data_IF_087918397851
#
_entry.id   IF_087918397851
#
_cell.length_a   1.000
_cell.length_b   1.000
_cell.length_c   1.000
_cell.angle_alpha   90.00
_cell.angle_beta   90.00
_cell.angle_gamma   90.00
#
_symmetry.space_group_name_H-M   'P 1'
#
loop_
_entity.id
_entity.type
_entity.pdbx_description
1 polymer ?
#
# COMPACT_ATOMS: atom_id res chain seq x y z
N UNK A 1 14.77 13.75 -5.92
CA UNK A 1 14.30 15.24 -5.57
C UNK A 1 15.29 15.96 -5.31
N UNK A 2 14.97 17.53 -5.27
CA UNK A 2 16.22 18.14 -5.32
C UNK A 2 15.16 19.34 -3.98
N UNK A 3 16.10 19.33 -2.75
CA UNK A 3 15.45 20.19 -1.65
C UNK A 3 15.72 21.64 -1.30
N UNK A 4 15.38 22.43 -1.26
CA UNK A 4 16.31 23.77 -0.93
C UNK A 4 16.56 24.04 0.40
N UNK A 5 17.35 24.41 0.74
CA UNK A 5 18.05 24.57 2.09
C UNK A 5 17.47 25.01 3.49
N UNK A 6 16.27 25.73 3.44
CA UNK A 6 15.44 26.11 4.13
C UNK A 6 14.27 24.87 4.43
N UNK A 7 13.99 24.12 3.54
CA UNK A 7 13.39 22.78 3.40
C UNK A 7 13.62 21.78 3.85
N UNK A 8 12.91 21.10 4.58
CA UNK A 8 12.90 19.57 5.39
C UNK A 8 11.61 18.74 4.51
N UNK A 9 12.04 17.84 3.67
CA UNK A 9 11.55 16.53 2.87
C UNK A 9 11.26 15.81 3.23
N UNK A 10 10.16 14.64 3.65
CA UNK A 10 9.38 13.40 4.12
C UNK A 10 8.89 12.85 3.34
N UNK A 11 10.19 11.57 3.07
CA UNK A 11 9.04 10.64 1.65
C UNK A 11 8.77 9.68 2.72
N UNK A 12 7.65 8.52 2.37
CA UNK A 12 7.67 7.81 2.98
C UNK A 12 7.86 6.32 2.19
N UNK A 13 7.89 4.87 2.79
CA UNK A 13 8.15 3.50 2.32
C UNK A 13 7.01 3.20 2.14
N UNK A 14 6.36 3.58 1.22
CA UNK A 14 4.90 3.39 0.49
C UNK A 14 5.00 1.30 0.52
N UNK A 15 6.14 1.28 -0.49
CA UNK A 15 6.58 -0.56 -0.53
C UNK A 15 6.18 -1.35 0.40
N UNK A 16 7.03 -0.78 1.31
CA UNK A 16 6.43 -1.69 2.94
C UNK A 16 5.42 -1.96 3.35
N UNK A 17 4.45 -0.70 3.49
CA UNK A 17 3.02 -1.19 4.20
C UNK A 17 2.15 -1.29 3.12
N UNK A 18 2.60 -1.78 1.76
CA UNK A 18 1.42 -2.58 0.66
C UNK A 18 2.13 -3.84 0.55
N UNK A 19 3.63 -4.56 0.65
CA UNK A 19 3.91 -5.36 1.31
C UNK A 19 3.44 -6.07 2.16
N UNK A 20 2.73 -5.28 3.67
CA UNK A 20 2.53 -6.20 4.66
C UNK A 20 0.76 -6.02 3.84
N UNK A 21 0.21 -4.96 3.29
CA UNK A 21 -1.55 -5.53 2.56
C UNK A 21 -1.36 -6.85 1.41
N UNK A 22 -0.39 -7.04 1.12
CA UNK A 22 -0.32 -7.91 -0.18
C UNK A 22 -0.07 -9.39 0.28
N UNK A 23 0.82 -9.43 1.73
CA UNK A 23 1.16 -10.58 2.49
C UNK A 23 -0.25 -10.88 3.13
N UNK A 24 -0.62 -10.04 4.24
CA UNK A 24 -2.04 -10.46 4.73
C UNK A 24 -2.82 -10.71 3.61
N UNK A 25 -3.15 -10.81 2.50
CA UNK A 25 -4.31 -10.80 1.41
C UNK A 25 -3.98 -12.07 1.12
N UNK A 26 -3.22 -12.89 1.09
CA UNK A 26 -2.67 -14.12 0.28
C UNK A 26 -2.75 -14.53 1.67
N UNK A 27 -2.45 -13.97 2.75
CA UNK A 27 -2.49 -15.28 4.14
C UNK A 27 -4.25 -14.96 4.30
N UNK A 28 -5.29 -14.16 3.93
CA UNK A 28 -6.84 -14.65 3.94
C UNK A 28 -7.60 -15.82 2.96
N UNK A 29 -6.40 -16.09 2.26
CA UNK A 29 -6.53 -17.13 0.96
C UNK A 29 -7.34 -16.47 -0.23
N UNK A 30 -6.52 -14.81 -0.35
CA UNK A 30 -6.79 -14.56 -1.88
C UNK A 30 -5.90 -14.98 -2.71
N UNK A 31 -6.13 -15.92 -3.87
CA UNK A 31 -5.36 -15.99 -5.28
C UNK A 31 -5.44 -15.13 -6.24
N UNK A 32 -6.62 -14.58 -6.23
CA UNK A 32 -6.92 -13.70 -7.50
C UNK A 32 -7.08 -12.13 -7.54
N UNK A 33 -6.52 -11.34 -7.81
CA UNK A 33 -6.39 -10.28 -6.89
C UNK A 33 -5.72 -8.75 -7.94
N UNK A 34 -6.73 -7.55 -7.37
CA UNK A 34 -6.24 -6.65 -8.27
C UNK A 34 -5.45 -5.42 -7.42
N UNK A 35 -4.86 -4.61 -8.44
CA UNK A 35 -4.43 -3.58 -8.40
C UNK A 35 -4.97 -2.23 -8.68
N UNK A 36 -5.81 -1.23 -8.73
CA UNK A 36 -6.08 0.11 -8.95
C UNK A 36 -5.16 1.17 -8.79
N UNK A 37 -4.23 1.63 -9.68
CA UNK A 37 -3.10 2.83 -9.52
C UNK A 37 -4.19 3.63 -10.18
N UNK A 38 -3.72 5.44 -9.93
CA UNK A 38 -3.73 6.33 -10.84
C UNK A 38 -2.51 6.33 -11.65
N UNK A 39 -2.28 7.67 -12.16
CA UNK A 39 -0.79 8.02 -12.59
C UNK A 39 -0.03 7.32 -12.40
N UNK A 40 0.82 6.53 -12.93
CA UNK A 40 2.55 6.06 -12.18
C UNK A 40 3.42 6.77 -11.71
N UNK A 41 2.62 7.87 -10.60
CA UNK A 41 3.80 8.22 -9.84
C UNK A 41 4.17 7.19 -9.17
N UNK A 42 5.99 7.76 -8.44
CA UNK A 42 6.50 6.74 -7.46
C UNK A 42 5.54 6.21 -6.47
N UNK A 43 4.73 6.64 -5.65
CA UNK A 43 4.06 6.24 -4.58
C UNK A 43 3.14 5.70 -4.83
N UNK A 44 2.29 5.49 -6.37
CA UNK A 44 1.25 4.41 -6.93
C UNK A 44 1.92 3.42 -6.96
N UNK A 45 3.29 3.02 -7.92
CA UNK A 45 4.45 2.34 -8.23
C UNK A 45 4.80 1.61 -7.46
N UNK A 46 5.15 2.26 -5.93
CA UNK A 46 5.82 1.38 -4.77
C UNK A 46 4.18 0.74 -3.89
N UNK A 47 3.33 1.31 -3.98
CA UNK A 47 1.57 0.77 -3.36
C UNK A 47 1.99 -0.19 -3.99
N UNK A 48 1.72 -0.35 -5.38
CA UNK A 48 1.66 -1.73 -6.71
C UNK A 48 2.34 -2.83 -6.09
N UNK A 49 3.94 -2.25 -6.65
CA UNK A 49 5.04 -3.27 -6.30
C UNK A 49 5.20 -3.82 -5.14
N UNK A 50 4.85 -3.19 -3.85
CA UNK A 50 5.13 -3.82 -2.41
C UNK A 50 4.28 -4.45 -2.51
N UNK A 51 3.10 -4.67 -2.87
CA UNK A 51 1.51 -5.90 -2.88
C UNK A 51 2.00 -6.75 -3.18
N UNK A 52 2.65 -6.87 -4.49
CA UNK A 52 3.25 -7.79 -5.33
C UNK A 52 4.04 -8.83 -4.81
N UNK A 53 5.36 -8.16 -4.10
CA UNK A 53 6.16 -8.58 -3.05
C UNK A 53 5.92 -8.95 -1.85
N UNK A 54 4.29 -8.78 -1.09
CA UNK A 54 3.96 -9.14 -0.06
C UNK A 54 3.31 -10.44 -0.32
N UNK A 55 2.27 -10.24 -1.16
CA UNK A 55 2.05 -11.69 -2.04
C UNK A 55 2.99 -12.80 -2.87
N UNK A 56 3.96 -12.67 -2.96
CA UNK A 56 4.88 -13.69 -3.35
C UNK A 56 5.26 -14.05 -2.27
N UNK A 57 5.57 -13.68 -1.20
CA UNK A 57 6.14 -14.14 -0.25
C UNK A 57 5.59 -14.87 1.07
N UNK A 58 3.98 -14.19 0.43
CA UNK A 58 3.06 -15.06 1.39
C UNK A 58 3.00 -16.48 0.14
N UNK A 59 2.60 -16.26 -0.83
CA UNK A 59 2.64 -17.50 -2.26
C UNK A 59 3.65 -18.49 -1.58
N UNK A 60 5.05 -18.48 -1.97
CA UNK A 60 5.69 -19.14 -1.60
C UNK A 60 5.72 -19.82 -0.27
N UNK A 61 5.24 -19.30 1.12
CA UNK A 61 5.35 -19.48 2.16
C UNK A 61 4.16 -20.92 2.45
N UNK A 62 2.85 -20.46 1.61
CA UNK A 62 1.84 -21.21 1.77
C UNK A 62 1.70 -22.34 0.52
N UNK A 63 2.27 -22.31 -0.91
CA UNK A 63 2.73 -23.36 -1.93
C UNK A 63 1.51 -23.05 -2.61
N UNK A 64 1.09 -21.82 -2.81
CA UNK A 64 0.02 -21.57 -3.45
C UNK A 64 0.50 -20.18 -4.78
N UNK A 65 -0.47 -20.78 -5.98
CA UNK A 65 0.10 -19.47 -7.02
C UNK A 65 -1.62 -18.68 -6.76
N UNK A 66 -0.33 -17.39 -7.27
CA UNK A 66 -1.21 -15.86 -7.13
C UNK A 66 -1.34 -15.05 -8.81
N UNK A 67 -2.12 -14.91 -8.87
CA UNK A 67 -2.69 -13.77 -9.78
C UNK A 67 -2.96 -12.21 -9.66
N UNK A 68 -2.00 -11.61 -10.16
CA UNK A 68 -2.17 -10.14 -9.69
C UNK A 68 -2.70 -9.18 -11.05
N UNK A 69 -3.58 -8.81 -11.40
CA UNK A 69 -3.83 -7.58 -11.98
C UNK A 69 -3.50 -6.37 -11.66
N UNK A 70 -2.79 -5.55 -12.47
CA UNK A 70 -2.47 -4.24 -12.36
C UNK A 70 -2.97 -3.19 -13.35
N UNK A 71 -3.38 -2.18 -12.85
CA UNK A 71 -4.03 -1.34 -14.05
C UNK A 71 -3.92 0.28 -13.55
N UNK A 72 -3.15 0.88 -14.21
CA UNK A 72 -2.98 2.50 -13.95
C UNK A 72 -4.49 3.40 -14.48
N UNK A 73 -5.01 3.94 -14.06
CA UNK A 73 -5.97 4.67 -14.09
C UNK A 73 -5.29 6.16 -14.58
N UNK A 74 -6.20 6.86 -15.63
CA UNK A 74 -5.65 8.24 -16.13
C UNK A 74 -6.86 8.81 -15.19
N UNK A 75 -7.44 8.16 -14.40
CA UNK A 75 -8.74 9.14 -13.74
C UNK A 75 -7.51 9.60 -12.54
N UNK A 76 -8.11 10.95 -11.90
CA UNK A 76 -7.82 11.58 -10.54
C UNK A 76 -8.90 11.40 -9.32
N UNK A 77 -9.87 11.37 -9.68
CA UNK A 77 -10.80 11.20 -8.79
C UNK A 77 -11.89 9.91 -8.71
N UNK A 78 -12.14 9.72 -7.87
CA UNK A 78 -13.51 8.28 -7.85
C UNK A 78 -14.39 9.05 -8.55
N UNK A 79 -15.09 8.06 -9.84
CA UNK A 79 -16.40 8.65 -10.29
C UNK A 79 -17.50 7.23 -10.02
N UNK A 80 -18.65 7.51 -10.90
CA UNK A 80 -19.52 6.15 -11.31
C UNK A 80 -18.90 5.52 -12.03
N UNK A 81 -18.33 5.77 -13.36
CA UNK A 81 -17.44 5.03 -14.77
C UNK A 81 -16.30 4.09 -13.60
N UNK A 82 -15.63 4.61 -12.92
CA UNK A 82 -14.55 4.17 -12.31
C UNK A 82 -14.67 2.67 -11.58
N UNK A 83 -15.93 3.40 -10.51
CA UNK A 83 -16.66 2.46 -10.19
C UNK A 83 -17.62 0.67 -10.61
N UNK A 84 -18.04 1.36 -11.72
CA UNK A 84 -18.94 0.07 -12.28
C UNK A 84 -17.26 -0.70 -13.15
N UNK A 85 -16.60 -0.23 -13.05
CA UNK A 85 -15.34 -0.71 -14.30
C UNK A 85 -14.63 -1.67 -13.00
N UNK A 86 -14.40 -1.15 -12.28
CA UNK A 86 -13.87 -2.66 -11.04
C UNK A 86 -15.47 -3.21 -10.18
N UNK A 87 -15.99 -2.91 -10.47
CA UNK A 87 -17.09 -3.82 -10.36
C UNK A 87 -16.77 -4.92 -11.24
N UNK A 88 -16.56 -5.11 -12.31
CA UNK A 88 -16.21 -5.59 -13.39
C UNK A 88 -15.17 -6.32 -13.11
N UNK A 89 -14.19 -6.18 -12.86
CA UNK A 89 -13.46 -6.93 -12.18
C UNK A 89 -13.45 -8.08 -10.96
N UNK A 90 -14.93 -7.56 -10.15
CA UNK A 90 -15.00 -8.57 -9.42
C UNK A 90 -16.26 -9.71 -9.89
N UNK A 91 -16.81 -9.08 -10.86
CA UNK A 91 -17.42 -10.26 -11.46
C UNK A 91 -16.61 -11.07 -12.78
N UNK A 92 -15.55 -10.66 -12.72
CA UNK A 92 -14.48 -11.62 -13.46
C UNK A 92 -13.83 -12.83 -12.66
N UNK A 93 -14.31 -12.31 -11.34
CA UNK A 93 -13.94 -13.56 -9.88
C UNK A 93 -12.24 -12.91 -9.20
N UNK A 94 -12.03 -11.44 -9.47
CA UNK A 94 -11.27 -11.21 -8.25
C UNK A 94 -11.46 -11.05 -6.82
N UNK A 95 -10.93 -11.39 -6.10
CA UNK A 95 -10.88 -11.92 -4.62
C UNK A 95 -11.02 -10.22 -3.51
N UNK A 96 -10.33 -9.48 -4.12
CA UNK A 96 -10.20 -7.97 -3.05
C UNK A 96 -9.06 -7.28 -4.78
N UNK A 97 -9.13 -6.35 -4.11
CA UNK A 97 -8.44 -5.14 -5.07
C UNK A 97 -7.87 -4.10 -3.89
N UNK A 98 -7.15 -3.74 -4.31
CA UNK A 98 -6.18 -2.63 -3.64
C UNK A 98 -6.33 -1.40 -4.28
N UNK A 99 -6.96 -0.47 -3.79
CA UNK A 99 -6.60 1.00 -4.31
C UNK A 99 -5.31 1.55 -4.31
N UNK A 100 -4.44 1.32 -5.41
CA UNK A 100 -2.89 1.74 -4.69
C UNK A 100 -2.77 3.62 -5.19
N UNK A 101 -3.73 4.24 -4.62
CA UNK A 101 -4.06 5.86 -5.08
C UNK A 101 -4.87 5.90 -3.41
N UNK A 102 -4.89 7.36 -2.59
CA UNK A 102 -5.94 7.41 -2.27
C UNK A 102 -7.30 8.11 -2.88
N UNK A 103 -7.09 8.81 -3.64
CA UNK A 103 -7.85 9.59 -4.52
C UNK A 103 -9.40 8.72 -5.63
N UNK A 104 -8.83 6.99 -5.53
CA UNK A 104 -9.56 6.07 -6.71
C UNK A 104 -10.11 5.43 -5.12
N UNK A 105 -10.13 5.38 -4.21
CA UNK A 105 -10.39 4.70 -3.17
C UNK A 105 -11.87 4.68 -3.02
N UNK A 106 -12.81 5.38 -2.99
CA UNK A 106 -14.24 5.51 -3.02
C UNK A 106 -14.89 5.09 -4.00
N UNK A 107 -14.61 4.73 -5.28
CA UNK A 107 -14.72 3.63 -6.40
C UNK A 107 -14.29 2.32 -5.78
N UNK A 108 -13.49 2.13 -5.77
CA UNK A 108 -13.12 0.78 -5.03
C UNK A 108 -14.03 0.26 -3.75
N UNK A 109 -14.17 1.19 -2.91
CA UNK A 109 -14.95 0.79 -1.76
C UNK A 109 -16.34 0.29 -2.10
N UNK A 110 -16.51 1.46 -3.37
CA UNK A 110 -18.34 1.23 -3.72
C UNK A 110 -18.53 -0.25 -4.54
N UNK A 111 -17.47 -0.64 -4.93
CA UNK A 111 -17.40 -1.41 -6.23
C UNK A 111 -17.29 -2.98 -5.16
N UNK A 112 -16.88 -2.73 -4.32
CA UNK A 112 -16.20 -3.86 -2.96
C UNK A 112 -17.93 -4.41 -2.46
N UNK A 113 -18.45 -3.18 -2.25
CA UNK A 113 -19.36 -3.14 -1.54
C UNK A 113 -21.16 -3.96 -2.27
N UNK A 114 -21.14 -3.19 -3.61
CA UNK A 114 -22.28 -3.30 -4.99
C UNK A 114 -21.02 -5.12 -4.87
N UNK A 115 -20.77 -5.64 -5.32
CA UNK A 115 -19.80 -6.96 -5.80
C UNK A 115 -19.89 -7.95 -4.23
N UNK A 116 -20.39 -7.48 -3.15
CA UNK A 116 -20.49 -8.37 -1.67
C UNK A 116 -18.36 -8.56 -1.45
N UNK A 117 -17.75 -7.80 -2.13
CA UNK A 117 -16.09 -8.55 -2.13
C UNK A 117 -15.23 -7.26 -1.12
N UNK A 118 -13.79 -7.94 -1.27
CA UNK A 118 -12.94 -7.01 -0.14
C UNK A 118 -12.16 -5.96 -0.94
N UNK A 119 -11.66 -4.86 -0.20
CA UNK A 119 -11.09 -3.64 -1.11
C UNK A 119 -9.84 -3.66 0.32
N UNK A 120 -8.69 -3.30 -0.06
CA UNK A 120 -7.34 -2.90 0.80
C UNK A 120 -7.83 -1.23 0.39
N UNK A 121 -7.63 -0.34 1.47
CA UNK A 121 -7.39 1.07 0.96
C UNK A 121 -5.56 1.68 1.05
N UNK A 122 -5.25 2.87 0.56
CA UNK A 122 -3.81 3.32 0.90
C UNK A 122 -4.04 4.39 1.30
N UNK A 123 -3.07 5.04 1.71
CA UNK A 123 -2.79 6.33 2.81
C UNK A 123 -3.16 6.40 4.00
N UNK A 124 -4.18 6.46 4.21
CA UNK A 124 -5.03 6.35 5.38
C UNK A 124 -5.69 5.49 5.82
N UNK A 125 -6.86 5.38 6.98
CA UNK A 125 -7.99 3.94 7.61
C UNK A 125 -8.71 4.51 7.13
N UNK A 126 -9.64 3.40 5.85
CA UNK A 126 -11.01 3.89 5.39
C UNK A 126 -11.78 2.56 6.30
N UNK A 127 -11.08 2.06 7.16
CA UNK A 127 -11.94 0.83 7.50
C UNK A 127 -13.33 1.38 8.11
N UNK A 128 -13.74 2.90 8.61
CA UNK A 128 -14.95 2.87 8.92
C UNK A 128 -16.05 3.77 7.69
N UNK A 129 -15.16 3.20 6.55
CA UNK A 129 -16.21 3.71 5.04
C UNK A 129 -17.14 2.37 5.06
N UNK A 130 -16.81 1.26 4.91
CA UNK A 130 -17.29 0.47 4.29
C UNK A 130 -16.63 -1.09 5.26
N UNK A 131 -17.28 -1.98 5.81
CA UNK A 131 -17.60 -3.39 5.97
C UNK A 131 -16.39 -4.14 4.81
N UNK A 132 -16.55 -3.61 3.60
CA UNK A 132 -15.93 -4.27 2.65
C UNK A 132 -14.44 -4.03 2.93
N UNK A 133 -14.37 -2.88 3.55
CA UNK A 133 -12.37 -2.24 4.01
C UNK A 133 -11.79 -3.72 4.69
N UNK A 134 -11.30 -4.67 4.65
CA UNK A 134 -10.67 -5.75 5.40
C UNK A 134 -9.34 -4.63 6.20
N UNK A 135 -8.69 -3.83 5.81
CA UNK A 135 -7.52 -3.00 6.26
C UNK A 135 -7.62 -1.81 5.28
N UNK A 136 -6.13 -0.96 5.67
CA UNK A 136 -5.51 -0.69 4.91
C UNK A 136 -4.04 0.29 4.49
N UNK A 137 -3.36 0.17 3.66
CA UNK A 137 -2.14 0.09 3.90
C UNK A 137 -1.53 1.84 4.04
N UNK A 138 -0.80 2.16 5.39
CA UNK A 138 -1.26 3.69 6.02
C UNK A 138 -0.24 4.00 6.05
N UNK A 139 -0.17 5.74 5.52
CA UNK A 139 1.18 6.50 5.66
C UNK A 139 0.68 7.25 6.98
N UNK A 140 1.88 7.16 8.17
CA UNK A 140 0.98 7.42 9.79
C UNK A 140 1.42 9.11 9.63
N UNK A 141 1.09 9.99 8.79
CA UNK A 141 1.13 11.13 8.60
C UNK A 141 1.14 11.94 9.84
N UNK A 142 0.11 11.98 11.06
CA UNK A 142 -0.04 12.85 11.86
C UNK A 142 0.99 12.28 12.69
N UNK A 143 1.30 10.66 13.04
CA UNK A 143 3.02 10.56 14.01
C UNK A 143 4.13 11.56 13.20
N UNK A 144 4.02 11.22 11.80
CA UNK A 144 5.30 12.13 11.37
C UNK A 144 5.34 13.44 11.27
N UNK A 145 4.38 14.19 11.43
CA UNK A 145 4.19 15.39 11.37
C UNK A 145 4.84 15.72 12.62
N UNK A 146 3.89 15.31 13.72
CA UNK A 146 4.04 15.93 15.01
C UNK A 146 5.99 15.32 15.27
N UNK A 147 6.20 14.76 15.05
CA UNK A 147 7.68 14.50 14.74
C UNK A 147 8.66 15.25 14.45
N UNK A 148 8.68 16.09 13.28
CA UNK A 148 8.83 16.74 12.67
C UNK A 148 8.86 18.18 12.98
N UNK A 149 7.21 18.61 13.50
CA UNK A 149 7.08 19.79 13.64
C UNK A 149 8.27 19.76 15.61
N UNK A 150 7.85 18.97 15.97
CA UNK A 150 8.92 18.79 17.34
C UNK A 150 10.38 19.26 17.09
N UNK A 151 10.80 18.81 16.32
CA UNK A 151 12.32 18.62 15.80
C UNK A 151 12.44 20.15 15.66
N UNK A 152 11.69 20.76 14.74
CA UNK A 152 11.58 21.86 14.01
C UNK A 152 11.49 22.67 15.53
N UNK A 153 10.44 23.16 16.41
CA UNK A 153 9.78 23.50 17.36
C UNK A 153 11.01 23.71 18.14
N UNK A 154 11.80 22.41 18.45
CA UNK A 154 12.78 22.63 19.99
C UNK A 154 13.69 23.85 19.86
N UNK A 155 14.26 23.58 18.62
CA UNK A 155 15.48 24.43 17.81
C UNK A 155 15.01 26.02 17.10
N UNK A 156 13.80 25.85 17.24
CA UNK A 156 13.13 27.17 16.02
C UNK A 156 13.67 27.28 14.43
N UNK A 157 14.12 25.94 14.31
CA UNK A 157 14.64 26.11 12.95
C UNK A 157 15.31 24.45 12.25
N UNK A 158 15.56 24.38 11.41
CA UNK A 158 16.14 23.05 11.30
C UNK A 158 17.65 22.84 11.33
N UNK A 159 18.12 22.13 11.76
CA UNK A 159 19.19 21.52 12.23
C UNK A 159 19.90 21.32 10.82
N UNK A 160 21.22 21.05 10.40
CA UNK A 160 22.16 20.89 9.87
C UNK A 160 21.84 19.40 8.92
N UNK A 161 21.03 18.14 9.72
CA UNK A 161 21.15 17.19 9.52
C UNK A 161 20.02 16.93 8.91
N UNK A 162 18.71 17.92 8.80
CA UNK A 162 17.06 17.95 7.92
C UNK A 162 16.88 19.54 7.02
N UNK A 163 18.08 20.61 7.45
CA UNK A 163 17.83 21.18 6.67
C UNK A 163 18.27 21.01 4.60
N UNK A 164 17.68 20.91 4.25
CA UNK A 164 17.78 21.31 2.77
C UNK A 164 17.63 19.32 2.63
N UNK A 165 17.59 18.48 3.59
CA UNK A 165 17.61 16.96 3.14
C UNK A 165 16.36 16.35 2.93
N UNK A 166 16.64 15.44 2.24
CA UNK A 166 14.84 14.34 1.85
C UNK A 166 15.69 13.15 2.74
N UNK A 167 14.86 13.00 3.47
CA UNK A 167 14.62 11.63 4.13
C UNK A 167 13.57 10.49 3.40
N UNK A 168 13.91 9.30 3.76
CA UNK A 168 12.86 8.37 3.24
C UNK A 168 11.97 7.62 4.64
N UNK A 169 11.14 7.52 5.59
CA UNK A 169 10.45 6.51 6.56
C UNK A 169 10.01 5.72 6.32
N UNK A 170 10.12 4.50 6.61
CA UNK A 170 9.30 3.17 6.78
C UNK A 170 9.16 2.71 8.36
N UNK A 171 8.98 1.71 8.33
CA UNK A 171 8.64 0.56 9.09
C UNK A 171 9.68 0.54 10.68
N UNK A 172 10.90 1.12 10.49
CA UNK A 172 12.05 1.32 11.56
C UNK A 172 11.84 2.54 12.37
N UNK A 173 10.62 3.15 11.99
CA UNK A 173 10.09 4.33 13.00
C UNK A 173 8.69 4.57 12.65
N UNK A 174 7.83 3.71 13.04
CA UNK A 174 6.26 3.48 12.54
C UNK A 174 6.00 4.87 11.62
N UNK A 175 6.26 4.88 10.71
CA UNK A 175 6.29 5.76 9.44
C UNK A 175 4.86 4.80 8.26
N UNK A 176 4.83 3.71 8.20
CA UNK A 176 4.21 2.70 7.73
C UNK A 176 3.89 1.94 7.93
N UNK A 177 2.50 0.98 7.87
CA UNK A 177 1.86 0.46 8.12
C UNK A 177 0.63 -0.65 7.83
N UNK A 178 -0.29 -1.17 8.61
CA UNK A 178 -1.58 -1.52 8.37
C UNK A 178 -2.26 -0.92 9.38
N UNK A 179 -3.67 -0.45 9.16
CA UNK A 179 -4.41 -0.09 9.79
C UNK A 179 -4.88 -1.11 10.67
N UNK A 180 -4.52 -1.31 12.01
CA UNK A 180 -4.80 -2.40 12.92
C UNK A 180 -6.18 -2.69 13.72
N UNK A 181 -6.45 -1.04 13.66
CA UNK A 181 -7.81 -1.04 14.69
C UNK A 181 -8.74 -1.67 14.77
N UNK A 182 -9.22 -1.26 13.27
CA UNK A 182 -10.33 -2.01 12.80
C UNK A 182 -10.15 -3.01 11.64
N UNK A 183 -9.48 -3.43 11.67
CA UNK A 183 -9.35 -4.71 10.40
C UNK A 183 -9.91 -5.59 10.63
N UNK A 184 -10.36 -6.46 9.24
CA UNK A 184 -11.21 -7.23 9.47
C UNK A 184 -10.71 -8.41 8.92
N UNK A 185 -9.43 -8.89 8.77
CA UNK A 185 -8.27 -9.93 8.53
C UNK A 185 -9.03 -10.99 9.72
N UNK A 186 -9.42 -12.57 9.12
CA UNK A 186 -9.28 -13.23 9.75
C UNK A 186 -8.88 -14.70 10.36
N UNK A 187 -8.04 -14.70 9.67
CA UNK A 187 -7.08 -15.78 9.40
C UNK A 187 -5.79 -15.39 9.51
N UNK A 188 -5.32 -13.90 8.77
CA UNK A 188 -3.84 -13.03 9.58
C UNK A 188 -4.20 -12.96 10.83
N UNK A 189 -2.99 -13.08 11.95
CA UNK A 189 -3.66 -12.52 13.05
C UNK A 189 -2.96 -11.10 13.48
N UNK A 190 -3.03 -10.39 14.61
CA UNK A 190 -1.78 -9.70 14.77
C UNK A 190 -0.71 -10.24 15.60
N UNK A 191 -0.59 -11.20 15.55
CA UNK A 191 0.78 -11.84 16.12
C UNK A 191 2.05 -11.87 14.94
N UNK A 192 1.32 -12.66 14.02
CA UNK A 192 2.40 -12.50 12.89
C UNK A 192 2.33 -11.43 11.93
N UNK A 193 1.05 -10.32 11.78
CA UNK A 193 1.36 -8.92 11.71
C UNK A 193 2.77 -8.44 12.49
N UNK A 194 2.57 -8.51 13.88
CA UNK A 194 3.62 -7.95 14.37
C UNK A 194 5.07 -8.11 14.24
N UNK A 195 4.87 -9.71 14.39
CA UNK A 195 6.39 -10.29 14.15
C UNK A 195 6.84 -10.14 12.37
N UNK A 196 6.23 -10.39 11.64
CA UNK A 196 6.77 -9.59 9.93
C UNK A 196 7.29 -8.22 10.49
N UNK A 197 6.23 -7.14 10.81
CA UNK A 197 6.52 -5.99 10.84
C UNK A 197 8.07 -6.06 11.20
N UNK A 198 8.13 -6.43 12.54
CA UNK A 198 9.35 -6.25 13.64
C UNK A 198 10.36 -6.84 12.45
N UNK A 199 10.56 -8.21 11.63
CA UNK A 199 11.35 -8.06 10.90
C UNK A 199 11.69 -7.24 9.93
N UNK A 200 10.75 -6.42 9.30
CA UNK A 200 10.96 -5.69 7.99
C UNK A 200 11.37 -4.12 8.97
N UNK A 201 10.79 -3.79 9.90
CA UNK A 201 11.82 -2.61 10.79
C UNK A 201 13.07 -3.20 11.40
N UNK A 202 13.55 -3.89 11.67
CA UNK A 202 15.06 -4.81 11.79
C UNK A 202 15.49 -4.87 10.24
N UNK A 203 14.81 -4.70 8.80
CA UNK A 203 15.37 -4.68 8.10
C UNK A 203 16.29 -6.25 7.66
N UNK A 204 15.25 -7.45 8.16
CA UNK A 204 15.54 -8.72 7.71
C UNK A 204 14.47 -8.91 6.85
N UNK A 205 13.70 -8.86 6.69
CA UNK A 205 12.43 -8.84 5.77
C UNK A 205 12.63 -7.73 4.86
N UNK A 206 13.32 -7.26 3.38
CA UNK A 206 13.79 -6.66 2.56
C UNK A 206 12.65 -6.43 1.40
N UNK A 207 11.97 -4.95 1.20
CA UNK A 207 11.46 -5.49 0.12
C UNK A 207 12.11 -3.90 -0.67
N UNK A 208 11.81 -4.45 -2.33
CA UNK A 208 12.50 -3.65 -3.20
C UNK A 208 11.47 -2.43 -3.31
N UNK A 209 12.65 -1.20 -3.89
CA UNK A 209 11.51 -0.19 -4.09
C UNK A 209 11.58 0.50 -5.56
N UNK A 210 10.21 0.79 -6.07
CA UNK A 210 10.29 0.87 -7.51
C UNK A 210 9.90 2.24 -8.04
N UNK A 211 10.35 3.02 -8.91
CA UNK A 211 9.90 4.88 -8.33
C UNK A 211 8.77 4.86 -9.94
N UNK A 212 9.02 4.06 -11.13
CA UNK A 212 8.02 3.80 -12.21
C UNK A 212 8.14 2.30 -13.01
N UNK A 213 7.51 2.28 -13.87
CA UNK A 213 7.11 1.34 -14.81
C UNK A 213 8.05 0.08 -15.62
N UNK A 214 9.17 0.93 -15.37
CA UNK A 214 9.85 0.10 -15.92
C UNK A 214 10.65 -1.48 -15.82
N UNK A 215 10.82 -1.64 -14.54
CA UNK A 215 10.79 -2.68 -14.07
C UNK A 215 9.68 -3.13 -12.59
N UNK A 216 9.56 -4.48 -12.54
CA UNK A 216 8.85 -4.97 -11.86
C UNK A 216 9.53 -6.27 -11.10
N UNK A 217 9.10 -6.13 -9.23
CA UNK A 217 9.38 -7.34 -8.77
C UNK A 217 9.53 -8.51 -9.59
N UNK A 218 10.86 -9.45 -9.22
CA UNK A 218 10.78 -11.66 -9.78
C UNK A 218 10.02 -11.65 -8.52
N UNK A 219 9.27 -12.67 -9.06
CA UNK A 219 8.27 -13.38 -8.84
C UNK A 219 7.54 -14.80 -9.47
N UNK A 220 8.31 -15.98 -8.34
CA UNK A 220 8.07 -17.42 -8.94
C UNK A 220 6.40 -18.09 -8.56
N UNK A 221 5.79 -17.41 -7.87
CA UNK A 221 4.31 -17.78 -7.65
C UNK A 221 3.58 -16.90 -7.93
N UNK A 222 3.85 -15.73 -7.99
CA UNK A 222 2.94 -14.62 -8.28
C UNK A 222 2.86 -14.51 -9.50
N UNK A 223 1.49 -14.61 -10.66
CA UNK A 223 1.92 -13.93 -12.13
C UNK A 223 1.42 -13.30 -11.85
N UNK A 224 1.76 -11.74 -12.70
CA UNK A 224 1.56 -10.50 -12.93
C UNK A 224 0.84 -9.75 -14.01
N UNK A 225 -0.21 -9.70 -14.34
CA UNK A 225 -0.48 -8.75 -15.91
C UNK A 225 -1.39 -7.40 -15.71
N UNK A 226 -0.29 -6.58 -16.43
CA UNK A 226 -0.69 -5.25 -16.62
C UNK A 226 -1.07 -4.80 -18.36
N UNK A 227 -2.35 -5.40 -18.10
CA UNK A 227 -2.71 -4.70 -19.66
C UNK A 227 -2.69 -3.64 -20.45
N UNK A 228 -2.37 -2.47 -19.43
CA UNK A 228 -2.25 -1.14 -19.99
C UNK A 228 -0.81 -0.83 -19.93
N UNK A 229 -0.06 -1.36 -19.60
CA UNK A 229 1.39 -0.85 -20.22
C UNK A 229 2.14 -1.47 -21.57
#
# INVERSE_FOLDING_TARGET
>A
YRTSANVHCVLFREEQAAYLAGYAAVREGNTSMAVLGGEPLPSTVRYATGFVQGAEAAADSMGVQVYIRIWYSSMTASDDDLTDYVCGWYNEGFQVVMAATPELADSCIQAAEKSGREVIATGWDCAGQSSSVITSAVNCYSTVVQNELYLFGTQNNWDQDHSGQTETLGTEVDAVGLATQEWRLKTFTGEEYRELYQRMAAGTVKVERYSDTTAMPQTQNVTVDQPNQ
#
